data_IF_819403352068
#
_entry.id   IF_819403352068
#
_cell.length_a   1.000
_cell.length_b   1.000
_cell.length_c   1.000
_cell.angle_alpha   90.00
_cell.angle_beta   90.00
_cell.angle_gamma   90.00
#
_symmetry.space_group_name_H-M   'P 1'
#
loop_
_entity.id
_entity.type
_entity.pdbx_description
1 polymer ?
#
# COMPACT_ATOMS: atom_id res chain seq x y z
N UNK A 1 10.07 -0.16 -7.16
CA UNK A 1 10.11 -1.05 -5.89
C UNK A 1 11.41 -0.55 -5.26
N UNK A 2 13.01 -0.66 -5.49
CA UNK A 2 14.14 -0.24 -4.60
C UNK A 2 13.92 0.84 -3.69
N UNK A 3 13.11 1.79 -4.50
CA UNK A 3 13.51 3.18 -4.11
C UNK A 3 12.09 3.47 -2.93
N UNK A 4 10.98 2.69 -3.44
CA UNK A 4 10.49 2.55 -1.99
C UNK A 4 10.96 2.18 -0.93
N UNK A 5 11.55 0.94 -0.61
CA UNK A 5 12.46 0.75 0.43
C UNK A 5 13.11 1.54 0.91
N UNK A 6 13.89 2.31 -0.04
CA UNK A 6 14.56 3.06 0.93
C UNK A 6 14.10 4.41 1.85
N UNK A 7 12.54 4.51 0.73
CA UNK A 7 12.36 5.60 1.69
C UNK A 7 11.53 5.20 2.82
N UNK A 8 10.96 3.72 2.65
CA UNK A 8 10.57 3.14 4.01
C UNK A 8 11.21 3.16 4.56
N UNK A 9 12.91 3.17 4.43
CA UNK A 9 13.91 2.56 5.43
C UNK A 9 13.84 4.24 5.82
N UNK A 10 13.95 5.33 5.57
CA UNK A 10 13.87 6.55 6.05
C UNK A 10 13.27 7.41 7.12
N UNK A 11 12.15 6.37 6.78
CA UNK A 11 10.76 6.84 7.56
C UNK A 11 11.03 5.59 9.05
N UNK A 12 12.00 4.61 8.97
CA UNK A 12 11.87 3.62 9.98
C UNK A 12 11.16 2.90 9.90
N UNK A 13 10.24 2.50 9.13
CA UNK A 13 9.48 1.30 9.16
C UNK A 13 9.66 0.11 7.91
N UNK A 14 11.08 0.14 7.89
CA UNK A 14 11.61 -0.98 7.23
C UNK A 14 13.02 -1.47 7.79
N UNK A 15 13.39 -2.05 8.09
CA UNK A 15 14.81 -2.84 8.66
C UNK A 15 15.92 -2.55 7.12
N UNK A 16 16.54 -1.64 7.77
CA UNK A 16 18.06 -1.92 7.12
C UNK A 16 18.88 -3.03 7.96
N UNK A 17 19.80 -3.65 6.58
CA UNK A 17 21.02 -4.45 7.39
C UNK A 17 22.40 -3.60 8.58
N UNK A 18 21.75 -2.47 8.09
CA UNK A 18 22.72 -1.65 9.33
C UNK A 18 21.58 -0.48 9.87
N UNK A 19 21.89 -1.03 11.33
CA UNK A 19 21.32 0.92 12.61
C UNK A 19 20.24 0.24 13.65
N UNK A 20 20.55 0.53 15.06
CA UNK A 20 19.69 0.37 15.53
C UNK A 20 19.09 1.74 15.99
N UNK A 21 18.60 3.06 15.24
CA UNK A 21 18.07 4.03 15.19
C UNK A 21 16.88 4.29 14.54
N UNK A 22 16.03 3.68 14.22
CA UNK A 22 14.89 3.69 13.57
C UNK A 22 13.42 3.52 14.33
N UNK A 23 13.82 3.06 15.62
CA UNK A 23 12.46 3.32 16.50
C UNK A 23 12.28 5.00 16.95
N UNK A 24 13.18 5.54 17.12
CA UNK A 24 12.91 7.21 17.03
C UNK A 24 12.26 7.92 16.01
N UNK A 25 12.57 7.54 14.91
CA UNK A 25 12.28 8.20 13.66
C UNK A 25 10.46 7.96 13.69
N UNK A 26 9.65 6.76 13.61
CA UNK A 26 9.03 6.24 13.66
C UNK A 26 7.76 6.97 15.24
N UNK A 27 8.45 7.21 15.82
CA UNK A 27 7.34 7.62 17.29
C UNK A 27 7.66 9.14 16.52
N UNK A 28 8.18 10.04 16.21
CA UNK A 28 8.60 11.56 16.15
C UNK A 28 7.11 11.41 15.08
N UNK A 29 6.99 10.86 13.86
CA UNK A 29 5.55 10.97 13.08
C UNK A 29 4.39 10.75 13.78
N UNK A 30 4.46 9.47 14.65
CA UNK A 30 3.25 9.77 15.37
C UNK A 30 2.75 10.49 16.92
N UNK A 31 4.48 11.22 17.53
CA UNK A 31 4.11 12.38 17.92
C UNK A 31 3.48 13.23 17.64
N UNK A 32 4.29 14.08 16.23
CA UNK A 32 3.71 14.78 15.48
C UNK A 32 2.15 15.08 15.05
N UNK A 33 2.32 13.70 14.30
CA UNK A 33 0.81 13.75 13.79
C UNK A 33 -0.79 13.82 15.05
N UNK A 34 -0.18 13.15 16.24
CA UNK A 34 -0.94 13.15 17.38
C UNK A 34 -0.72 14.46 18.10
N UNK A 35 -0.19 14.86 18.25
CA UNK A 35 -0.07 16.22 19.14
C UNK A 35 -0.11 17.72 18.52
N UNK A 36 0.39 17.36 16.75
CA UNK A 36 0.22 19.24 16.26
C UNK A 36 -0.90 18.87 15.16
N UNK A 37 -1.45 17.84 15.01
CA UNK A 37 -2.99 17.85 14.11
C UNK A 37 -3.96 17.47 14.66
N UNK A 38 -4.02 16.05 15.27
CA UNK A 38 -5.04 15.11 15.50
C UNK A 38 -5.67 16.13 16.58
N UNK A 39 -5.17 16.39 18.19
CA UNK A 39 -5.77 16.85 19.07
C UNK A 39 -6.29 18.06 18.83
N UNK A 40 -5.54 19.27 18.03
CA UNK A 40 -5.54 20.38 17.79
C UNK A 40 -7.25 20.60 17.00
N UNK A 41 -6.93 19.47 16.31
CA UNK A 41 -8.54 19.95 15.20
C UNK A 41 -9.45 18.92 15.54
N UNK A 42 -9.39 18.26 16.74
CA UNK A 42 -10.12 17.45 17.25
C UNK A 42 -11.29 18.94 18.45
N UNK A 43 -9.98 19.44 18.95
CA UNK A 43 -10.68 20.77 19.89
C UNK A 43 -11.21 21.69 18.92
N UNK A 44 -10.64 22.00 18.06
CA UNK A 44 -11.50 22.88 17.00
C UNK A 44 -12.80 22.45 16.67
N UNK A 45 -13.17 21.47 16.35
CA UNK A 45 -13.97 20.64 16.02
C UNK A 45 -14.98 20.82 17.03
N UNK A 46 -15.05 20.17 18.63
CA UNK A 46 -16.09 20.75 19.45
C UNK A 46 -15.86 22.14 19.89
N UNK A 47 -15.02 23.38 19.55
CA UNK A 47 -15.52 24.60 19.74
C UNK A 47 -16.08 25.46 18.88
N UNK A 48 -16.03 24.40 17.93
CA UNK A 48 -17.04 25.03 16.52
C UNK A 48 -17.91 24.59 15.93
N UNK A 49 -18.67 23.54 16.99
CA UNK A 49 -20.08 22.92 16.55
C UNK A 49 -21.02 23.45 16.14
N UNK A 50 -21.35 24.88 16.70
CA UNK A 50 -22.13 25.63 15.73
C UNK A 50 -22.41 25.67 14.39
N UNK A 51 -20.85 25.44 13.53
CA UNK A 51 -20.67 26.08 12.34
C UNK A 51 -20.22 24.76 11.38
N UNK A 52 -21.53 24.19 11.29
CA UNK A 52 -21.11 22.90 10.48
C UNK A 52 -20.60 22.59 9.24
N UNK A 53 -20.38 24.05 8.64
CA UNK A 53 -19.86 24.01 7.29
C UNK A 53 -18.02 23.63 7.45
N UNK A 54 -17.65 24.35 8.79
CA UNK A 54 -16.33 24.41 8.94
C UNK A 54 -16.04 22.79 9.65
N UNK A 55 -16.78 22.37 10.89
CA UNK A 55 -16.71 21.17 11.31
C UNK A 55 -16.67 20.05 10.08
N UNK A 56 -17.30 19.76 9.34
CA UNK A 56 -17.23 18.98 8.31
C UNK A 56 -16.18 19.17 7.45
N UNK A 57 -15.62 20.49 6.85
CA UNK A 57 -14.38 20.12 6.29
C UNK A 57 -13.15 19.57 7.02
N UNK A 58 -13.17 19.69 8.32
CA UNK A 58 -12.11 19.42 9.11
C UNK A 58 -12.10 18.48 9.64
N UNK A 59 -13.79 17.66 9.85
CA UNK A 59 -13.30 16.61 9.96
C UNK A 59 -13.14 15.20 8.64
N UNK A 60 -13.24 15.88 7.42
CA UNK A 60 -12.75 15.04 6.25
C UNK A 60 -11.84 15.24 6.35
N UNK A 61 -10.38 15.90 6.49
CA UNK A 61 -9.51 16.53 6.80
C UNK A 61 -8.72 15.78 7.66
N UNK A 62 -9.23 15.29 8.76
CA UNK A 62 -8.93 14.78 10.10
C UNK A 62 -9.36 13.00 9.82
N UNK A 63 -10.28 12.77 9.13
CA UNK A 63 -10.47 11.36 8.88
C UNK A 63 -9.53 10.93 7.66
N UNK A 64 -8.65 11.78 6.75
CA UNK A 64 -7.33 11.27 6.27
C UNK A 64 -6.43 11.06 6.78
N UNK A 65 -5.72 11.99 7.69
CA UNK A 65 -5.01 11.92 8.53
C UNK A 65 -4.99 10.69 9.10
N UNK A 66 -6.00 10.39 9.99
CA UNK A 66 -6.23 9.47 10.93
C UNK A 66 -6.22 7.82 10.20
N UNK A 67 -6.59 8.03 9.03
CA UNK A 67 -6.38 6.86 8.07
C UNK A 67 -5.39 6.42 7.55
N UNK A 68 -4.25 7.75 7.74
CA UNK A 68 -2.35 7.35 7.58
C UNK A 68 -1.76 7.18 8.43
N UNK A 69 -2.02 7.78 9.76
CA UNK A 69 -1.62 7.24 11.08
C UNK A 69 -2.15 5.75 10.99
N UNK A 70 -3.53 5.27 11.49
CA UNK A 70 -3.94 3.89 11.92
C UNK A 70 -3.09 3.17 10.55
N UNK A 71 -2.75 3.41 9.21
CA UNK A 71 -2.35 2.24 8.04
C UNK A 71 -0.67 2.56 8.60
N UNK A 72 -0.21 3.57 8.48
CA UNK A 72 0.98 3.49 9.53
C UNK A 72 1.53 2.73 10.62
N UNK A 73 0.76 2.41 11.48
CA UNK A 73 0.59 2.14 12.56
C UNK A 73 0.46 0.51 12.12
N UNK A 74 -0.49 0.49 11.37
CA UNK A 74 -0.54 -1.16 10.92
C UNK A 74 0.95 -1.68 10.06
N UNK A 75 1.24 -1.18 9.45
CA UNK A 75 2.58 -1.37 8.55
C UNK A 75 3.60 -1.56 9.46
N UNK A 76 3.99 -0.80 10.99
CA UNK A 76 4.85 -0.86 12.00
C UNK A 76 4.10 -2.19 12.74
N UNK A 77 3.32 -2.19 13.38
CA UNK A 77 3.22 -3.60 13.64
C UNK A 77 3.66 -4.61 13.14
N UNK A 78 2.90 -5.08 11.54
CA UNK A 78 3.00 -6.01 11.35
C UNK A 78 4.36 -6.39 10.45
N UNK A 79 5.27 -5.03 10.65
CA UNK A 79 6.38 -5.36 9.73
C UNK A 79 7.50 -6.17 9.60
N UNK A 80 7.87 -7.19 10.59
CA UNK A 80 8.59 -8.29 10.35
C UNK A 80 7.56 -9.25 9.43
N UNK A 81 7.06 -9.83 9.92
CA UNK A 81 5.47 -10.38 9.01
C UNK A 81 6.30 -9.80 7.22
N UNK A 82 5.62 -8.52 7.38
CA UNK A 82 5.41 -8.11 5.42
C UNK A 82 7.00 -7.91 4.98
N UNK A 83 7.75 -7.64 5.89
CA UNK A 83 9.82 -7.75 5.69
C UNK A 83 9.87 -9.42 4.98
N UNK A 84 9.74 -10.05 5.95
CA UNK A 84 9.53 -11.91 5.60
C UNK A 84 8.68 -12.36 3.90
N UNK A 85 7.07 -11.62 4.37
CA UNK A 85 6.49 -12.22 2.82
C UNK A 85 6.82 -11.13 1.75
N UNK A 86 7.64 -9.99 1.85
CA UNK A 86 8.33 -9.32 0.81
C UNK A 86 9.68 -10.15 0.43
N UNK A 87 10.53 -10.73 0.92
CA UNK A 87 12.10 -11.44 0.67
C UNK A 87 11.20 -12.69 0.57
N UNK A 88 10.07 -13.22 0.63
CA UNK A 88 9.68 -14.70 0.25
C UNK A 88 9.28 -14.37 -1.09
N UNK A 89 8.28 -13.37 -1.27
CA UNK A 89 7.87 -12.97 -3.21
C UNK A 89 9.44 -12.39 -3.62
N UNK A 90 10.23 -11.82 -3.42
CA UNK A 90 11.47 -11.57 -3.84
C UNK A 90 12.06 -12.68 -4.67
N UNK A 91 12.57 -13.91 -3.86
CA UNK A 91 12.76 -14.79 -3.91
C UNK A 91 12.48 -15.57 -4.67
N UNK A 92 10.85 -16.06 -4.74
CA UNK A 92 10.25 -16.11 -5.80
C UNK A 92 9.96 -16.31 -7.39
N UNK A 93 10.00 -14.77 -7.13
CA UNK A 93 10.06 -14.17 -8.48
C UNK A 93 11.68 -13.83 -9.01
N UNK A 94 13.11 -14.28 -8.27
CA UNK A 94 14.14 -14.34 -8.78
C UNK A 94 14.01 -15.85 -9.78
N UNK A 95 15.06 -15.53 -11.04
CA UNK A 95 15.01 -16.85 -11.74
C UNK A 95 15.15 -18.06 -10.67
N UNK A 96 14.66 -18.85 -11.54
CA UNK A 96 15.02 -20.60 -10.84
C UNK A 96 15.73 -21.04 -12.03
N UNK A 97 17.01 -21.05 -12.06
CA UNK A 97 17.78 -21.44 -12.87
C UNK A 97 18.17 -22.83 -13.06
N UNK A 98 17.39 -22.92 -14.30
CA UNK A 98 17.08 -24.80 -14.94
C UNK A 98 16.60 -24.99 -16.14
N UNK A 99 15.85 -24.30 -17.02
CA UNK A 99 15.16 -24.67 -18.21
C UNK A 99 15.21 -23.54 -18.95
N UNK A 100 15.89 -23.20 -20.19
CA UNK A 100 15.99 -22.11 -21.22
C UNK A 100 14.64 -21.74 -21.54
N UNK A 101 13.85 -22.87 -22.22
CA UNK A 101 12.43 -22.91 -22.97
C UNK A 101 11.54 -22.13 -21.97
N UNK A 102 11.15 -23.01 -20.55
CA UNK A 102 10.00 -22.14 -20.28
C UNK A 102 10.23 -21.02 -19.58
N UNK A 103 11.54 -20.65 -19.45
CA UNK A 103 11.99 -19.54 -18.75
C UNK A 103 11.87 -18.28 -20.02
N UNK A 104 11.55 -18.21 -20.97
CA UNK A 104 11.04 -17.27 -21.56
C UNK A 104 10.17 -16.10 -21.15
N UNK A 105 8.74 -17.00 -21.68
CA UNK A 105 7.52 -16.34 -21.49
C UNK A 105 7.65 -15.91 -19.71
N UNK A 106 7.49 -16.70 -18.65
CA UNK A 106 7.93 -16.38 -18.11
C UNK A 106 8.99 -15.13 -17.15
N UNK A 107 9.93 -14.63 -17.77
CA UNK A 107 10.87 -14.05 -17.64
C UNK A 107 10.11 -12.61 -18.19
N UNK A 108 9.65 -12.63 -19.70
CA UNK A 108 9.29 -11.49 -20.42
C UNK A 108 8.00 -11.01 -18.90
N UNK A 109 7.26 -11.90 -18.72
CA UNK A 109 6.15 -11.85 -17.68
C UNK A 109 6.21 -10.66 -16.15
N UNK A 110 7.78 -11.55 -16.11
CA UNK A 110 8.38 -10.72 -15.02
C UNK A 110 8.72 -9.49 -14.97
N UNK A 111 9.65 -9.01 -16.64
CA UNK A 111 9.69 -7.88 -16.81
C UNK A 111 8.64 -6.70 -16.67
N UNK A 112 7.86 -7.63 -17.64
CA UNK A 112 6.35 -7.07 -17.48
C UNK A 112 5.94 -6.26 -16.29
N UNK A 113 5.89 -7.91 -15.37
CA UNK A 113 5.35 -7.05 -13.95
C UNK A 113 6.23 -5.82 -13.37
N UNK A 114 7.27 -5.85 -13.27
CA UNK A 114 8.41 -4.87 -13.10
C UNK A 114 8.24 -3.63 -13.05
N UNK A 115 8.29 -3.52 -14.55
CA UNK A 115 8.03 -2.42 -15.19
C UNK A 115 6.60 -1.66 -15.08
N UNK A 116 5.49 -2.59 -14.83
CA UNK A 116 4.10 -2.00 -14.57
C UNK A 116 4.14 -1.48 -12.98
N UNK A 117 4.71 -1.94 -11.88
CA UNK A 117 5.14 -1.78 -10.56
C UNK A 117 5.82 -0.43 -10.83
N UNK A 118 6.85 -0.29 -11.34
CA UNK A 118 8.02 0.71 -11.31
C UNK A 118 6.90 2.13 -12.14
N UNK A 119 6.40 1.63 -13.31
CA UNK A 119 5.18 2.83 -13.80
C UNK A 119 4.41 3.52 -12.60
N UNK A 120 3.45 2.59 -11.93
CA UNK A 120 2.10 2.72 -11.08
C UNK A 120 3.33 3.80 -10.12
N UNK A 121 4.77 3.10 -9.15
CA UNK A 121 4.94 3.92 -8.41
C UNK A 121 5.44 5.53 -8.73
N UNK A 122 5.83 5.71 -9.96
CA UNK A 122 6.27 6.82 -10.45
C UNK A 122 5.17 7.93 -10.72
N UNK A 123 4.33 7.30 -11.81
CA UNK A 123 2.82 8.06 -11.98
C UNK A 123 2.44 8.33 -10.46
N UNK A 124 2.10 7.27 -9.73
CA UNK A 124 0.82 7.83 -8.62
C UNK A 124 1.82 8.62 -7.64
N UNK A 125 2.72 8.17 -7.04
CA UNK A 125 3.90 9.19 -6.10
C UNK A 125 3.83 10.27 -6.93
N UNK A 126 3.88 10.92 -8.23
CA UNK A 126 4.38 12.03 -8.55
C UNK A 126 2.26 12.82 -8.40
N UNK A 127 1.90 12.30 -9.12
CA UNK A 127 0.43 12.97 -8.53
C UNK A 127 0.03 13.33 -7.16
N UNK A 128 0.04 12.39 -6.22
CA UNK A 128 0.08 12.63 -5.07
C UNK A 128 0.36 13.38 -3.95
N UNK A 129 1.94 13.79 -4.68
CA UNK A 129 2.90 14.70 -4.69
C UNK A 129 2.44 16.27 -4.87
N UNK A 130 2.01 16.72 -6.18
CA UNK A 130 1.27 17.32 -6.71
C UNK A 130 0.15 18.17 -6.09
N UNK A 131 -0.84 16.60 -5.74
CA UNK A 131 -1.63 17.31 -5.11
C UNK A 131 -1.59 17.71 -3.48
N UNK A 132 -0.56 17.41 -2.86
CA UNK A 132 -0.41 17.74 -1.63
C UNK A 132 0.59 19.07 -1.48
N UNK A 133 1.50 19.47 -2.25
CA UNK A 133 2.18 20.46 -2.81
C UNK A 133 0.60 21.69 -2.65
N UNK A 134 -0.20 21.10 -3.94
CA UNK A 134 -0.95 22.45 -4.17
C UNK A 134 -1.99 22.50 -3.01
N UNK A 135 -2.28 21.43 -2.18
CA UNK A 135 -2.71 21.21 -0.66
C UNK A 135 -2.20 22.35 0.39
N UNK A 136 -1.12 22.13 0.15
CA UNK A 136 -0.32 22.40 1.10
C UNK A 136 0.08 23.97 1.22
N UNK A 137 0.61 24.17 0.19
CA UNK A 137 0.90 25.71 0.10
C UNK A 137 0.24 27.12 -0.92
N UNK A 138 -1.10 26.25 -1.65
CA UNK A 138 -1.87 27.38 -2.05
C UNK A 138 -3.01 28.40 -1.17
N UNK A 139 -3.23 27.20 -0.37
CA UNK A 139 -4.24 28.14 1.08
C UNK A 139 -3.32 29.52 1.59
N UNK A 140 -1.99 28.97 2.21
CA UNK A 140 -1.11 30.01 2.96
C UNK A 140 -0.92 31.19 1.99
N UNK A 141 -1.00 30.93 0.48
CA UNK A 141 -0.41 31.73 -0.42
C UNK A 141 -1.18 32.80 -0.72
N UNK A 142 -2.18 32.12 -0.95
CA UNK A 142 -3.56 33.22 -0.96
C UNK A 142 -3.83 34.48 -0.12
N UNK A 143 -3.58 33.39 1.24
CA UNK A 143 -3.80 34.78 2.31
C UNK A 143 -2.60 35.52 2.59
N UNK A 144 -1.33 35.10 2.12
CA UNK A 144 -0.17 35.86 1.84
C UNK A 144 -0.29 37.58 0.57
N UNK A 145 -1.05 37.04 -0.38
CA UNK A 145 -0.93 37.43 -1.29
C UNK A 145 -2.03 38.74 -1.16
N UNK A 146 -3.27 38.21 -0.43
CA UNK A 146 -4.50 39.41 -0.24
C UNK A 146 -3.82 40.39 0.67
N UNK A 147 -2.95 39.71 1.68
CA UNK A 147 -2.65 40.67 3.06
C UNK A 147 -1.60 41.28 2.00
N UNK A 148 -0.58 41.43 1.45
CA UNK A 148 0.07 42.41 0.76
C UNK A 148 -0.40 43.32 -0.10
N UNK A 149 -1.45 42.58 -0.85
CA UNK A 149 -2.58 43.60 -2.13
C UNK A 149 -3.53 44.41 -0.93
N UNK A 150 -4.18 44.29 0.06
CA UNK A 150 -5.11 45.53 0.78
C UNK A 150 -4.07 45.61 2.43
N UNK A 151 -3.65 45.12 2.12
CA UNK A 151 -3.06 45.72 3.81
C UNK A 151 -3.85 45.68 5.27
N UNK A 152 -4.87 44.67 4.83
CA UNK A 152 -6.04 44.19 5.78
C UNK A 152 -5.48 42.80 6.05
N UNK A 153 -5.70 42.31 7.25
CA UNK A 153 -5.32 41.11 8.21
C UNK A 153 -6.31 40.30 7.39
N UNK A 154 -6.73 39.32 6.37
CA UNK A 154 -7.66 38.29 5.89
C UNK A 154 -8.44 37.37 7.25
N UNK A 155 -9.43 36.60 7.03
CA UNK A 155 -9.59 35.79 7.75
C UNK A 155 -8.01 34.49 7.85
N UNK A 156 -7.84 34.68 8.92
CA UNK A 156 -6.83 33.66 9.39
C UNK A 156 -7.12 32.10 8.67
N UNK A 157 -7.41 31.30 7.97
CA UNK A 157 -7.59 30.31 7.86
C UNK A 157 -6.60 29.15 7.33
N UNK A 158 -6.50 28.42 8.56
CA UNK A 158 -5.31 27.15 8.33
C UNK A 158 -5.12 26.01 7.34
N UNK A 159 -4.07 25.12 7.10
CA UNK A 159 -4.25 24.21 6.27
C UNK A 159 -5.76 23.05 6.45
N UNK A 160 -5.58 22.59 7.98
CA UNK A 160 -6.56 22.19 8.78
C UNK A 160 -6.60 23.19 9.81
N UNK A 161 -7.90 23.52 10.34
CA UNK A 161 -8.52 24.31 10.84
C UNK A 161 -8.30 23.51 12.11
N UNK A 162 -7.28 24.31 13.17
CA UNK A 162 -6.98 23.71 14.35
C UNK A 162 -6.99 24.28 15.43
N UNK A 163 -7.54 24.55 16.60
CA UNK A 163 -7.30 25.03 17.50
C UNK A 163 -6.28 24.59 18.87
N UNK A 164 -5.11 26.20 18.66
CA UNK A 164 -4.16 25.59 20.03
C UNK A 164 -4.07 25.61 20.84
N UNK A 165 -4.06 24.61 21.82
CA UNK A 165 -4.54 25.26 23.39
C UNK A 165 -3.28 26.06 23.96
N UNK A 166 -2.18 25.90 23.41
CA UNK A 166 -1.16 26.49 24.35
C UNK A 166 -0.51 28.30 23.89
N UNK A 167 -1.25 28.79 22.06
CA UNK A 167 -1.36 29.86 21.84
C UNK A 167 -2.29 29.90 20.86
N UNK A 168 -2.37 31.50 20.54
CA UNK A 168 -3.67 31.61 20.10
C UNK A 168 -2.88 32.64 18.67
N UNK A 169 -2.89 31.65 17.67
CA UNK A 169 -2.34 31.78 16.21
C UNK A 169 -2.69 32.65 15.00
N UNK A 170 -4.00 33.66 15.44
CA UNK A 170 -4.61 34.40 14.81
C UNK A 170 -4.58 35.51 15.29
N UNK A 171 -4.09 35.62 16.86
CA UNK A 171 -3.59 37.18 16.91
C UNK A 171 -2.65 38.10 16.45
N UNK A 172 -1.59 37.68 15.62
CA UNK A 172 -0.94 38.18 14.66
C UNK A 172 -0.97 37.06 13.24
N UNK A 173 -0.38 38.47 12.45
CA UNK A 173 0.35 37.87 11.28
C UNK A 173 1.23 36.68 11.37
N UNK A 174 2.28 37.14 11.72
CA UNK A 174 3.61 36.67 11.84
C UNK A 174 3.55 35.35 12.48
N UNK A 175 3.20 35.02 13.55
CA UNK A 175 2.76 34.09 14.71
C UNK A 175 1.68 33.04 13.35
N UNK A 176 1.06 33.31 12.89
CA UNK A 176 -0.27 32.58 12.02
C UNK A 176 0.64 32.12 10.83
N UNK A 177 1.55 33.02 10.29
CA UNK A 177 2.93 32.16 9.25
C UNK A 177 3.50 31.43 9.52
N UNK A 178 4.11 31.51 10.76
CA UNK A 178 4.97 30.20 11.35
C UNK A 178 4.05 29.46 11.25
N UNK A 179 2.82 29.41 11.99
CA UNK A 179 2.02 27.89 12.56
C UNK A 179 1.96 27.68 11.18
N UNK A 180 1.51 28.30 10.15
CA UNK A 180 0.84 27.99 8.94
C UNK A 180 2.17 27.07 8.08
N UNK A 181 3.71 27.53 8.33
CA UNK A 181 4.34 26.93 7.68
C UNK A 181 4.81 25.75 8.57
N UNK A 182 4.66 25.55 9.50
CA UNK A 182 4.87 24.14 10.18
C UNK A 182 4.05 22.96 10.14
N UNK A 183 2.46 23.75 9.80
CA UNK A 183 1.54 22.64 9.76
C UNK A 183 1.54 21.91 8.51
N UNK A 184 2.32 23.04 7.16
CA UNK A 184 2.42 22.80 5.88
C UNK A 184 3.41 21.87 5.81
N UNK A 185 4.77 21.52 6.66
CA UNK A 185 5.70 20.87 6.67
C UNK A 185 5.29 19.56 7.37
N UNK A 186 4.86 19.86 8.45
CA UNK A 186 4.12 18.49 8.80
C UNK A 186 3.28 17.77 8.73
N UNK A 187 2.23 18.52 7.83
CA UNK A 187 1.61 17.61 6.69
C UNK A 187 2.14 16.59 6.20
N UNK A 188 3.26 18.01 4.84
CA UNK A 188 3.89 17.36 4.05
C UNK A 188 4.16 15.77 4.20
N UNK A 189 5.29 15.71 5.49
CA UNK A 189 6.01 14.97 6.32
C UNK A 189 5.16 13.54 6.56
N UNK A 190 3.68 13.77 7.18
CA UNK A 190 2.74 12.92 7.34
C UNK A 190 1.78 11.96 6.13
N UNK A 191 1.55 13.22 4.96
CA UNK A 191 1.07 12.65 4.13
C UNK A 191 1.79 11.99 3.06
N UNK A 192 3.24 12.51 2.85
CA UNK A 192 4.26 11.28 2.11
C UNK A 192 4.26 9.78 2.89
N UNK A 193 4.57 9.86 4.23
CA UNK A 193 4.92 8.78 5.07
C UNK A 193 3.52 7.63 4.49
N UNK A 194 2.23 8.42 4.70
CA UNK A 194 1.45 7.49 4.28
C UNK A 194 1.08 6.97 2.95
N UNK A 195 1.46 8.03 1.55
CA UNK A 195 1.25 7.55 0.61
C UNK A 195 2.42 6.73 -0.09
N UNK A 196 3.44 6.41 0.83
CA UNK A 196 4.52 5.60 0.73
C UNK A 196 4.20 4.41 1.04
N UNK A 197 3.33 4.03 1.98
CA UNK A 197 2.68 2.98 2.89
C UNK A 197 1.57 2.50 2.21
N UNK A 198 0.54 3.06 1.37
CA UNK A 198 -0.39 3.06 0.46
C UNK A 198 0.30 2.31 -1.07
N UNK A 199 1.00 3.06 -1.27
CA UNK A 199 1.75 2.24 -2.60
C UNK A 199 2.65 1.13 -2.62
N UNK A 200 3.12 0.83 -1.07
CA UNK A 200 3.91 -0.25 -0.51
C UNK A 200 2.77 -1.27 -0.62
N UNK A 201 1.66 -1.47 0.02
CA UNK A 201 0.61 -1.99 0.09
C UNK A 201 -0.09 -2.78 -1.30
N UNK A 202 0.26 -1.72 -2.09
CA UNK A 202 -0.41 -2.18 -3.60
C UNK A 202 0.27 -2.25 -4.56
N UNK A 203 2.06 -2.51 -4.25
CA UNK A 203 2.62 -3.04 -5.16
C UNK A 203 2.64 -4.58 -4.48
N UNK A 204 2.95 -4.95 -3.29
CA UNK A 204 2.76 -6.25 -2.95
C UNK A 204 1.55 -7.18 -3.78
N UNK A 205 0.91 -5.75 -3.51
CA UNK A 205 -0.81 -7.03 -3.86
C UNK A 205 -0.46 -7.51 -5.22
N UNK A 206 0.13 -6.56 -6.39
CA UNK A 206 0.25 -6.85 -7.78
C UNK A 206 1.55 -8.02 -7.79
N UNK A 207 2.41 -7.56 -7.25
CA UNK A 207 3.39 -8.54 -7.27
C UNK A 207 2.94 -10.47 -6.96
N UNK A 208 1.91 -10.54 -5.97
CA UNK A 208 1.11 -11.53 -5.61
C UNK A 208 -0.01 -12.01 -6.72
N UNK A 209 -0.43 -11.13 -7.30
CA UNK A 209 -1.11 -11.63 -8.15
C UNK A 209 -0.65 -11.99 -9.24
N UNK A 210 0.57 -11.59 -9.91
CA UNK A 210 1.62 -11.94 -10.46
C UNK A 210 2.24 -13.06 -10.45
N UNK A 211 2.35 -13.20 -9.41
CA UNK A 211 3.29 -14.63 -9.45
C UNK A 211 1.76 -15.53 -9.51
N UNK A 212 0.98 -15.33 -8.89
CA UNK A 212 -0.46 -16.56 -9.39
C UNK A 212 -0.54 -16.63 -10.54
N UNK A 213 -0.23 -15.56 -11.55
CA UNK A 213 0.05 -15.92 -12.87
C UNK A 213 0.93 -16.59 -13.48
N UNK A 214 1.82 -16.41 -12.80
CA UNK A 214 3.27 -17.23 -13.15
C UNK A 214 2.93 -18.95 -12.67
N UNK A 215 2.48 -19.16 -11.75
CA UNK A 215 2.08 -20.60 -11.07
C UNK A 215 1.35 -21.40 -11.96
N UNK A 216 0.41 -20.16 -12.38
CA UNK A 216 -0.89 -20.84 -13.43
C UNK A 216 -0.04 -21.32 -15.07
N UNK A 217 0.71 -20.36 -15.56
CA UNK A 217 1.53 -20.19 -16.60
C UNK A 217 2.43 -21.79 -16.65
N UNK A 218 3.03 -21.75 -15.58
CA UNK A 218 3.72 -23.03 -15.12
C UNK A 218 2.83 -24.46 -15.21
N UNK A 219 1.87 -24.16 -14.21
CA UNK A 219 0.81 -25.42 -14.80
C UNK A 219 0.35 -26.02 -16.02
N UNK A 220 0.31 -25.21 -16.97
CA UNK A 220 -0.34 -25.10 -17.93
C UNK A 220 1.02 -25.96 -18.89
N UNK A 221 2.31 -25.82 -18.56
CA UNK A 221 3.66 -26.20 -19.16
C UNK A 221 3.81 -27.70 -18.65
N UNK A 222 3.46 -27.80 -17.94
CA UNK A 222 3.70 -29.47 -16.83
C UNK A 222 3.23 -30.55 -17.54
N UNK A 223 2.13 -30.48 -19.16
CA UNK A 223 2.02 -31.77 -19.42
C UNK A 223 3.35 -31.71 -20.55
N UNK A 224 4.01 -31.00 -21.01
CA UNK A 224 5.03 -30.85 -22.05
C UNK A 224 6.10 -31.84 -21.08
N UNK A 225 6.13 -32.16 -19.81
CA UNK A 225 6.79 -32.93 -19.50
C UNK A 225 6.77 -34.74 -19.42
N UNK A 226 7.48 -35.67 -20.50
CA UNK A 226 6.92 -36.84 -21.20
C UNK A 226 7.85 -37.94 -19.68
N UNK A 227 8.45 -37.30 -19.30
CA UNK A 227 9.03 -38.42 -18.35
C UNK A 227 8.61 -38.12 -16.86
N UNK A 228 8.32 -38.56 -15.94
CA UNK A 228 7.57 -38.62 -14.49
C UNK A 228 8.48 -37.72 -13.42
N UNK A 229 9.51 -38.32 -13.83
CA UNK A 229 10.99 -37.84 -12.60
C UNK A 229 10.88 -36.28 -12.91
N UNK A 230 10.75 -35.62 -14.01
CA UNK A 230 11.13 -34.09 -14.51
C UNK A 230 9.57 -33.46 -14.07
N UNK A 231 8.74 -34.27 -14.77
CA UNK A 231 7.08 -33.81 -14.04
C UNK A 231 6.62 -33.61 -12.68
N UNK A 232 6.91 -34.72 -11.83
CA UNK A 232 7.13 -34.57 -10.29
C UNK A 232 8.13 -33.16 -9.93
N UNK A 233 9.48 -33.36 -10.12
CA UNK A 233 10.49 -32.38 -9.69
C UNK A 233 9.45 -31.10 -10.13
N UNK A 234 9.18 -31.26 -11.34
CA UNK A 234 8.71 -29.62 -11.67
C UNK A 234 7.05 -28.92 -10.95
N UNK A 235 6.54 -30.42 -10.72
CA UNK A 235 5.04 -29.99 -10.16
C UNK A 235 5.33 -29.45 -8.28
N UNK A 236 6.11 -29.94 -7.69
CA UNK A 236 6.50 -29.63 -6.37
C UNK A 236 7.30 -28.12 -6.29
N UNK A 237 7.96 -27.90 -7.30
CA UNK A 237 8.42 -26.21 -7.93
C UNK A 237 6.72 -25.51 -7.92
N UNK A 238 6.31 -25.94 -8.61
CA UNK A 238 4.92 -25.11 -8.87
C UNK A 238 4.16 -24.66 -7.27
N UNK A 239 3.90 -25.86 -7.04
CA UNK A 239 3.21 -25.93 -5.42
C UNK A 239 3.97 -25.41 -4.44
N UNK A 240 5.39 -25.11 -4.49
CA UNK A 240 5.70 -24.65 -3.56
C UNK A 240 5.69 -23.01 -3.97
N UNK A 241 5.91 -22.60 -5.16
CA UNK A 241 6.01 -21.02 -5.81
C UNK A 241 4.14 -20.93 -5.30
N UNK A 242 3.34 -21.97 -5.18
CA UNK A 242 1.84 -21.71 -5.07
C UNK A 242 1.89 -21.17 -3.67
N UNK A 243 2.07 -22.08 -2.39
CA UNK A 243 2.53 -22.11 -1.03
C UNK A 243 3.07 -20.69 -0.44
N UNK A 244 4.33 -20.48 -1.49
CA UNK A 244 4.50 -19.07 -1.13
C UNK A 244 3.57 -17.82 -1.40
N UNK A 245 3.11 -18.02 -2.48
CA UNK A 245 1.93 -17.05 -3.12
C UNK A 245 0.77 -16.70 -1.98
N UNK A 246 0.34 -17.82 -1.58
CA UNK A 246 -1.09 -17.63 -1.07
C UNK A 246 -0.60 -17.42 0.61
N UNK A 247 0.59 -17.68 0.99
CA UNK A 247 0.91 -17.33 2.74
C UNK A 247 0.79 -15.44 2.91
N UNK A 248 1.03 -14.69 1.56
CA UNK A 248 0.69 -13.54 1.86
C UNK A 248 -0.83 -12.84 1.74
N UNK A 249 -1.21 -13.42 0.33
CA UNK A 249 -2.92 -13.76 -0.08
C UNK A 249 -3.19 -14.83 0.07
N UNK A 250 -4.25 -15.36 0.75
CA UNK A 250 -5.09 -16.36 0.43
C UNK A 250 -5.93 -15.36 -1.15
N UNK A 251 -5.77 -16.10 -2.12
CA UNK A 251 -6.44 -15.75 -3.75
C UNK A 251 -6.24 -17.08 -4.26
N UNK A 252 -7.36 -18.23 -4.79
CA UNK A 252 -7.01 -18.55 -6.34
C UNK A 252 -8.22 -18.75 -6.74
N UNK A 253 -8.22 -18.57 -8.48
CA UNK A 253 -9.17 -19.16 -9.15
C UNK A 253 -8.83 -18.95 -10.21
N UNK A 254 -7.73 -18.15 -11.21
CA UNK A 254 -7.19 -18.48 -12.47
C UNK A 254 -6.25 -20.00 -12.10
N UNK A 255 -5.83 -20.50 -10.93
CA UNK A 255 -4.98 -21.23 -10.56
C UNK A 255 -5.36 -22.96 -10.88
N UNK A 256 -6.89 -23.06 -10.56
CA UNK A 256 -7.82 -23.95 -10.75
C UNK A 256 -8.08 -24.49 -12.02
N UNK A 257 -8.47 -23.49 -12.84
CA UNK A 257 -8.93 -23.59 -14.12
C UNK A 257 -7.18 -23.94 -14.88
N UNK A 258 -6.33 -23.43 -15.14
CA UNK A 258 -5.37 -24.37 -15.45
C UNK A 258 -4.82 -25.67 -15.04
N UNK A 259 -5.18 -25.51 -13.81
CA UNK A 259 -4.88 -27.44 -13.31
C UNK A 259 -5.68 -28.17 -14.23
N UNK A 260 -7.04 -27.82 -14.13
CA UNK A 260 -7.96 -28.66 -15.29
C UNK A 260 -7.49 -28.90 -16.44
N UNK A 261 -7.32 -28.19 -17.20
CA UNK A 261 -6.21 -27.98 -18.15
C UNK A 261 -5.44 -29.53 -18.81
N UNK A 262 -4.76 -29.80 -17.24
CA UNK A 262 -3.41 -30.88 -17.71
C UNK A 262 -4.23 -32.06 -17.51
N UNK A 263 -3.57 -33.14 -18.38
CA UNK A 263 -3.88 -34.32 -18.45
C UNK A 263 -4.02 -35.62 -17.33
N UNK A 264 -4.15 -34.89 -16.14
CA UNK A 264 -3.80 -35.34 -14.99
C UNK A 264 -4.50 -36.87 -14.55
N UNK A 265 -5.47 -37.12 -14.93
CA UNK A 265 -6.45 -38.64 -15.47
C UNK A 265 -5.05 -39.85 -16.34
N UNK A 266 -4.20 -39.20 -17.12
CA UNK A 266 -3.12 -40.18 -17.53
C UNK A 266 -1.49 -40.50 -16.56
N UNK A 267 -1.75 -39.72 -15.64
CA UNK A 267 -0.57 -39.65 -14.53
C UNK A 267 -0.68 -40.80 -13.52
N UNK A 268 0.37 -40.51 -12.93
CA UNK A 268 0.48 -41.70 -11.72
C UNK A 268 -0.07 -41.60 -10.77
N UNK A 269 -0.77 -42.32 -9.53
CA UNK A 269 -1.84 -42.24 -8.65
C UNK A 269 -1.49 -41.04 -7.93
N UNK A 270 -0.18 -40.83 -7.23
CA UNK A 270 0.50 -40.39 -6.66
C UNK A 270 0.49 -38.71 -7.41
N UNK A 271 1.14 -38.50 -7.98
CA UNK A 271 0.94 -37.13 -8.70
C UNK A 271 -0.44 -36.57 -9.05
N UNK A 272 -1.75 -37.36 -9.16
CA UNK A 272 -2.98 -37.63 -9.19
C UNK A 272 -3.41 -36.67 -7.61
N UNK A 273 -3.25 -37.55 -6.97
CA UNK A 273 -3.39 -36.82 -5.59
C UNK A 273 -2.67 -35.62 -4.77
N UNK A 274 -1.63 -35.74 -5.43
CA UNK A 274 -0.47 -33.84 -5.44
C UNK A 274 -1.89 -32.82 -6.22
N UNK A 275 -2.12 -33.30 -7.37
CA UNK A 275 -2.71 -32.27 -8.07
C UNK A 275 -4.36 -31.68 -7.54
N UNK A 276 -4.91 -33.12 -7.28
CA UNK A 276 -6.33 -32.67 -6.70
C UNK A 276 -6.34 -32.16 -4.99
N UNK A 277 -5.01 -32.40 -4.29
CA UNK A 277 -5.05 -31.42 -2.95
C UNK A 277 -4.97 -29.64 -3.50
N UNK A 278 -3.91 -29.66 -4.71
CA UNK A 278 -3.73 -28.13 -5.16
C UNK A 278 -5.04 -27.76 -5.74
N UNK A 279 -5.85 -28.49 -6.21
CA UNK A 279 -7.42 -28.33 -6.93
C UNK A 279 -8.30 -27.81 -6.05
N UNK A 280 -8.09 -28.98 -5.05
CA UNK A 280 -9.07 -28.33 -3.80
C UNK A 280 -8.63 -27.10 -3.21
N UNK A 281 -7.54 -26.80 -3.06
CA UNK A 281 -7.19 -25.62 -2.23
C UNK A 281 -7.15 -24.20 -3.23
N UNK A 282 -7.18 -24.57 -4.64
CA UNK A 282 -7.55 -23.48 -5.67
C UNK A 282 -9.09 -23.27 -5.67
N UNK A 283 -10.02 -24.27 -5.37
CA UNK A 283 -11.75 -23.59 -5.84
C UNK A 283 -12.01 -23.03 -4.40
N UNK A 284 -11.38 -22.78 -3.21
CA UNK A 284 -11.66 -21.62 -2.50
C UNK A 284 -11.48 -20.50 -3.12
N UNK A 285 -12.30 -19.72 -3.10
CA UNK A 285 -12.49 -18.12 -4.01
C UNK A 285 -11.83 -17.32 -3.10
N UNK A 286 -10.57 -16.79 -2.87
CA UNK A 286 -9.74 -15.68 -1.62
C UNK A 286 -9.94 -14.64 -2.14
N UNK A 287 -10.33 -14.19 -1.42
CA UNK A 287 -10.45 -12.87 -0.97
C UNK A 287 -9.34 -11.70 -0.45
N UNK A 288 -9.10 -10.72 -0.16
CA UNK A 288 -8.32 -9.71 0.68
C UNK A 288 -9.61 -9.34 1.46
N UNK A 289 -9.98 -9.77 2.68
CA UNK A 289 -10.77 -9.70 3.71
C UNK A 289 -10.01 -8.78 4.71
N UNK A 290 -10.88 -7.89 4.50
CA UNK A 290 -10.78 -6.11 5.52
C UNK A 290 -11.12 -6.95 7.02
N UNK A 291 -9.73 -7.42 7.62
CA UNK A 291 -10.55 -8.31 8.75
C UNK A 291 -11.40 -9.40 8.85
N UNK A 292 -11.75 -9.84 8.03
CA UNK A 292 -13.21 -11.21 7.57
C UNK A 292 -14.42 -10.10 7.56
N UNK A 293 -14.66 -8.66 7.33
CA UNK A 293 -15.78 -7.95 7.34
C UNK A 293 -15.72 -8.30 6.08
N UNK A 294 -15.13 -7.94 4.89
CA UNK A 294 -15.31 -7.33 3.86
C UNK A 294 -14.27 -7.89 2.52
N UNK A 295 -15.18 -8.56 1.66
CA UNK A 295 -14.06 -8.71 0.81
C UNK A 295 -13.76 -7.63 -0.38
N UNK A 296 -12.38 -7.14 -0.60
CA UNK A 296 -11.95 -6.55 -1.22
C UNK A 296 -12.26 -6.80 -3.13
N UNK A 297 -13.12 -6.73 -3.45
CA UNK A 297 -13.18 -7.11 -4.83
C UNK A 297 -13.74 -5.95 -5.79
N UNK A 298 -14.09 -5.78 -6.63
CA UNK A 298 -14.74 -4.64 -7.63
C UNK A 298 -16.09 -4.71 -7.51
N UNK A 299 -16.84 -5.68 -7.29
CA UNK A 299 -18.32 -5.27 -6.72
C UNK A 299 -18.88 -4.34 -5.62
N UNK A 300 -17.67 -4.81 -4.57
CA UNK A 300 -17.64 -3.87 -3.44
C UNK A 300 -17.09 -2.51 -3.49
N UNK A 301 -16.31 -2.17 -4.47
CA UNK A 301 -15.97 -1.18 -5.16
C UNK A 301 -17.18 0.10 -6.04
N UNK A 302 -17.60 -0.83 -6.50
CA UNK A 302 -19.15 -0.66 -7.52
C UNK A 302 -19.95 -0.22 -6.63
N UNK A 303 -20.19 -1.25 -5.48
CA UNK A 303 -21.81 -1.30 -4.33
C UNK A 303 -21.22 0.38 -3.77
N UNK A 304 -19.64 0.65 -3.07
CA UNK A 304 -19.76 1.73 -2.19
C UNK A 304 -19.95 3.01 -3.56
N UNK A 305 -19.36 3.20 -4.37
CA UNK A 305 -19.62 4.19 -5.72
C UNK A 305 -20.63 4.27 -5.96
N UNK A 306 -21.99 3.44 -6.10
CA UNK A 306 -22.82 3.34 -6.63
C UNK A 306 -24.51 3.06 -5.77
N UNK A 307 -24.43 3.06 -4.49
CA UNK A 307 -25.13 3.38 -3.30
C UNK A 307 -25.89 4.67 -3.67
N UNK A 308 -27.00 4.53 -3.63
CA UNK A 308 -27.89 5.63 -4.13
C UNK A 308 -28.54 5.82 -2.77
#
# INVERSE_FOLDING_TARGET
MKILIKILQFYGYWTSENDGNHFTSTQQIYAVATSWVILPALFFCYNQMSHVRLVMKTSIELMVIVKYVIHMASLYGYRSKLELAHRELEAALKPISGDEVQEEEVHDFRRRLHRVTDLIIKWYFNVECVVIVVYCFIPPTIVIVQYAATGVVPPLSNLIESDYVLFDYKSKFEIWLLVAFVTGLAGVYILIAGIISDLFSWCQLIRIAGLFRIVAAKFRNLDKFQKESEFRKELIKVVNLQEIAYRPVKISFSAAEAIYEIRWYERSVENRKLILQVLMRSQEVVTMSAEKFVCVNRETFGAVRFTK
#
